data_IF_440590472450
#
_entry.id   IF_440590472450
#
_cell.length_a   1.000
_cell.length_b   1.000
_cell.length_c   1.000
_cell.angle_alpha   90.00
_cell.angle_beta   90.00
_cell.angle_gamma   90.00
#
_symmetry.space_group_name_H-M   'P 1'
#
loop_
_entity.id
_entity.type
_entity.pdbx_description
1 polymer ?
#
# COMPACT_ATOMS: atom_id res chain seq x y z
N UNK A 1 24.19 -6.47 16.67
CA UNK A 1 22.97 -7.51 16.85
C UNK A 1 23.87 -8.64 15.84
N UNK A 2 23.93 -10.48 16.25
CA UNK A 2 24.14 -11.46 15.08
C UNK A 2 23.14 -11.85 14.92
N UNK A 3 22.58 -12.33 13.30
CA UNK A 3 21.93 -12.31 13.09
C UNK A 3 21.43 -13.79 13.03
N UNK A 4 22.72 -14.62 13.97
CA UNK A 4 23.11 -15.83 13.74
C UNK A 4 22.74 -15.95 15.47
N UNK A 5 22.17 -14.87 16.13
CA UNK A 5 21.52 -15.55 17.61
C UNK A 5 20.88 -15.74 17.59
N UNK A 6 19.73 -16.86 18.22
CA UNK A 6 18.89 -17.48 18.22
C UNK A 6 17.48 -16.31 19.62
N UNK A 7 18.08 -15.72 19.91
CA UNK A 7 16.63 -14.18 20.16
C UNK A 7 16.61 -13.60 19.04
N UNK A 8 17.37 -13.23 18.29
CA UNK A 8 17.34 -12.66 16.62
C UNK A 8 16.39 -13.15 15.53
N UNK A 9 16.09 -14.58 15.81
CA UNK A 9 15.14 -15.02 15.32
C UNK A 9 13.27 -14.99 14.97
N UNK A 10 13.44 -14.41 16.14
CA UNK A 10 11.91 -14.13 16.58
C UNK A 10 11.83 -11.63 17.29
N UNK A 11 13.07 -12.00 17.28
CA UNK A 11 12.99 -10.36 18.12
C UNK A 11 13.89 -9.40 16.88
N UNK A 12 14.10 -9.71 16.23
CA UNK A 12 15.14 -9.19 14.68
C UNK A 12 14.60 -9.32 13.41
N UNK A 13 15.32 -8.13 12.80
CA UNK A 13 14.86 -8.14 11.17
C UNK A 13 15.86 -8.58 10.39
N UNK A 14 16.05 -9.04 9.88
CA UNK A 14 17.52 -9.44 8.95
C UNK A 14 17.48 -8.41 8.20
N UNK A 15 17.82 -7.45 7.67
CA UNK A 15 17.81 -5.98 6.48
C UNK A 15 18.48 -6.63 5.51
N UNK A 16 19.27 -7.24 5.37
CA UNK A 16 20.08 -8.09 3.95
C UNK A 16 18.90 -8.61 3.26
N UNK A 17 18.22 -9.73 4.24
CA UNK A 17 16.78 -10.67 4.00
C UNK A 17 16.46 -9.62 3.07
N UNK A 18 15.42 -8.81 4.25
CA UNK A 18 14.54 -8.08 3.94
C UNK A 18 14.55 -6.55 3.05
N UNK A 19 15.73 -6.69 2.31
CA UNK A 19 16.04 -5.56 1.26
C UNK A 19 16.42 -6.56 0.21
N UNK A 20 16.07 -7.91 0.01
CA UNK A 20 16.44 -8.49 -0.96
C UNK A 20 14.61 -8.59 -1.40
N UNK A 21 14.37 -9.15 -0.42
CA UNK A 21 12.28 -8.95 -0.56
C UNK A 21 11.94 -7.71 -1.20
N UNK A 22 12.33 -6.56 -0.77
CA UNK A 22 11.61 -5.68 -1.23
C UNK A 22 11.74 -5.16 -2.91
N UNK A 23 10.55 -5.61 -2.80
CA UNK A 23 9.81 -5.09 -4.59
C UNK A 23 9.94 -3.48 -4.93
N UNK A 24 9.65 -2.83 -6.40
CA UNK A 24 9.32 -1.66 -6.38
C UNK A 24 8.18 -1.72 -6.37
N UNK A 25 7.62 -0.55 -5.20
CA UNK A 25 6.54 -0.22 -4.83
C UNK A 25 5.52 0.43 -5.20
N UNK A 26 5.11 0.95 -6.51
CA UNK A 26 4.43 1.84 -6.77
C UNK A 26 2.91 2.61 -5.83
N UNK A 27 3.51 3.28 -5.23
CA UNK A 27 2.43 3.85 -3.96
C UNK A 27 1.23 4.94 -4.87
N UNK A 28 1.39 4.99 -6.06
CA UNK A 28 0.25 5.59 -6.73
C UNK A 28 -0.76 4.72 -7.38
N UNK A 29 -0.46 3.42 -7.64
CA UNK A 29 -1.40 2.12 -8.53
C UNK A 29 -1.55 1.35 -7.67
N UNK A 30 -1.48 1.60 -5.74
CA UNK A 30 -1.86 0.63 -5.08
C UNK A 30 -2.98 1.36 -3.67
N UNK A 31 -4.03 0.85 -3.85
CA UNK A 31 -4.80 0.84 -2.55
C UNK A 31 -5.74 -0.42 -1.58
N UNK A 32 -5.77 0.58 -0.48
CA UNK A 32 -6.63 -0.33 0.43
C UNK A 32 -8.39 -0.49 0.49
N UNK A 33 -8.24 -1.75 -0.15
CA UNK A 33 -9.88 -2.01 -0.26
C UNK A 33 -10.55 -3.00 1.32
N UNK A 34 -11.98 -2.34 1.76
CA UNK A 34 -12.42 -3.01 2.48
C UNK A 34 -12.51 -4.58 1.90
N UNK A 35 -12.39 -5.67 3.04
CA UNK A 35 -12.78 -7.13 2.71
C UNK A 35 -13.47 -7.91 3.95
N UNK A 36 -14.38 -8.30 3.87
CA UNK A 36 -15.05 -8.88 4.59
C UNK A 36 -14.38 -9.76 5.73
N UNK A 37 -13.63 -10.40 5.28
CA UNK A 37 -12.54 -11.38 5.89
C UNK A 37 -11.34 -11.32 6.24
N UNK A 38 -10.84 -10.37 5.77
CA UNK A 38 -9.53 -9.95 5.94
C UNK A 38 -9.10 -8.47 6.54
N UNK A 39 -10.34 -7.92 6.44
CA UNK A 39 -10.31 -6.44 6.88
C UNK A 39 -10.49 -5.67 5.81
N UNK A 40 -8.68 -5.63 5.23
CA UNK A 40 -8.25 -4.88 4.42
C UNK A 40 -7.46 -5.59 3.39
N UNK A 41 -7.52 -5.33 1.73
CA UNK A 41 -6.62 -5.79 1.11
C UNK A 41 -5.77 -4.83 0.41
N UNK A 42 -5.00 -5.57 -0.29
CA UNK A 42 -3.89 -4.67 -1.17
C UNK A 42 -4.17 -4.70 -2.24
N UNK A 43 -5.14 -3.58 -3.17
CA UNK A 43 -5.97 -4.01 -4.69
C UNK A 43 -4.80 -2.99 -5.82
N UNK A 44 -4.31 -3.51 -6.76
CA UNK A 44 -3.61 -2.40 -7.97
C UNK A 44 -4.68 -1.72 -8.40
N UNK A 45 -4.62 -0.01 -8.85
CA UNK A 45 -5.75 0.49 -9.64
C UNK A 45 -4.99 -0.35 -11.27
N UNK A 46 -6.21 0.04 -11.56
CA UNK A 46 -6.38 -1.03 -13.34
C UNK A 46 -6.80 0.30 -13.94
N UNK A 47 -7.45 1.55 -13.30
CA UNK A 47 -7.96 2.13 -14.31
C UNK A 47 -9.12 3.60 -13.67
N UNK A 48 -8.89 5.01 -13.48
CA UNK A 48 -9.55 5.48 -13.14
C UNK A 48 -10.42 6.74 -13.98
N UNK A 49 -11.65 6.68 -13.84
CA UNK A 49 -12.60 7.49 -14.69
C UNK A 49 -13.34 8.79 -14.06
N UNK A 50 -13.04 9.59 -14.03
CA UNK A 50 -13.50 10.52 -12.50
C UNK A 50 -13.79 10.23 -11.70
N UNK A 51 -14.89 9.65 -11.07
CA UNK A 51 -15.00 9.51 -9.61
C UNK A 51 -15.02 8.31 -9.27
N UNK A 52 -15.18 7.31 -10.55
CA UNK A 52 -14.63 6.13 -10.26
C UNK A 52 -13.55 5.52 -10.44
N UNK A 53 -13.13 4.44 -10.15
CA UNK A 53 -11.22 3.55 -9.58
C UNK A 53 -12.28 2.08 -9.98
N UNK A 54 -11.31 1.76 -10.61
CA UNK A 54 -11.34 0.18 -11.20
C UNK A 54 -9.98 -0.39 -10.48
N UNK A 55 -10.39 -1.25 -9.29
CA UNK A 55 -9.27 -2.50 -8.67
C UNK A 55 -9.10 -3.52 -9.04
N UNK A 56 -7.91 -3.94 -8.95
CA UNK A 56 -7.55 -5.50 -9.04
C UNK A 56 -6.95 -6.22 -8.41
N UNK A 57 -8.39 -6.95 -7.37
CA UNK A 57 -7.92 -7.97 -6.36
C UNK A 57 -6.76 -8.87 -6.38
N UNK A 58 -6.57 -9.29 -5.02
CA UNK A 58 -5.40 -10.11 -5.28
C UNK A 58 -5.44 -11.19 -5.74
N UNK A 59 -7.40 -12.29 -5.42
CA UNK A 59 -7.46 -12.69 -6.85
C UNK A 59 -7.94 -13.37 -7.72
N UNK A 60 -7.49 -12.11 -8.82
CA UNK A 60 -7.79 -11.38 -10.02
C UNK A 60 -8.68 -11.31 -10.23
N UNK A 61 -10.05 -10.79 -9.68
CA UNK A 61 -10.87 -10.47 -10.10
C UNK A 61 -11.18 -8.62 -10.05
N UNK A 62 -11.72 -7.78 -10.63
CA UNK A 62 -11.89 -6.61 -10.63
C UNK A 62 -12.98 -5.96 -9.92
N UNK A 63 -13.17 -5.00 -8.99
CA UNK A 63 -14.10 -4.39 -8.41
C UNK A 63 -14.34 -2.44 -8.65
N UNK A 64 -15.28 -1.90 -8.99
CA UNK A 64 -15.45 -0.67 -9.29
C UNK A 64 -15.69 -0.33 -8.30
N UNK A 65 -15.41 0.94 -7.73
CA UNK A 65 -15.69 1.85 -6.59
C UNK A 65 -15.60 3.27 -6.67
N UNK A 66 -16.40 4.42 -5.70
CA UNK A 66 -16.04 5.55 -6.17
C UNK A 66 -14.79 6.11 -5.08
N UNK A 67 -14.21 7.02 -5.73
CA UNK A 67 -13.38 7.91 -4.93
C UNK A 67 -13.37 8.07 -3.75
N UNK A 68 -14.55 8.65 -3.36
CA UNK A 68 -14.85 9.12 -2.34
C UNK A 68 -15.07 8.31 -1.23
N UNK A 69 -15.61 7.02 -1.12
CA UNK A 69 -15.75 6.04 -0.07
C UNK A 69 -14.64 4.97 0.35
N UNK A 70 -13.30 4.86 -0.33
CA UNK A 70 -12.20 4.28 0.84
C UNK A 70 -11.14 3.80 0.59
N UNK A 71 -10.47 5.82 0.36
CA UNK A 71 -9.26 5.94 0.13
C UNK A 71 -8.56 6.18 1.61
N UNK A 72 -7.85 5.52 2.07
CA UNK A 72 -7.39 4.94 3.65
C UNK A 72 -5.85 5.69 2.75
N UNK A 73 -5.38 7.14 2.30
CA UNK A 73 -4.71 7.41 2.03
C UNK A 73 -3.39 7.36 2.96
N UNK A 74 -2.51 6.44 2.95
CA UNK A 74 -1.21 6.72 4.29
C UNK A 74 -0.17 8.20 3.63
N UNK A 75 -0.70 9.02 4.53
CA UNK A 75 0.12 10.12 4.45
C UNK A 75 1.28 9.67 4.53
N UNK A 76 2.36 9.58 3.98
CA UNK A 76 3.60 9.75 4.42
C UNK A 76 4.61 10.96 4.63
N UNK A 77 4.44 11.06 6.32
CA UNK A 77 4.53 12.82 6.76
C UNK A 77 6.12 13.43 6.49
N UNK A 78 6.80 12.37 5.34
CA UNK A 78 8.72 12.79 5.60
C UNK A 78 8.60 13.28 4.14
N UNK A 79 7.18 13.82 3.45
CA UNK A 79 7.46 15.08 2.23
C UNK A 79 6.76 16.18 2.15
N UNK A 80 7.10 17.03 2.90
CA UNK A 80 6.76 18.66 2.52
C UNK A 80 6.67 18.71 1.19
N UNK A 81 5.46 18.88 0.84
CA UNK A 81 4.85 19.53 -0.22
C UNK A 81 4.36 20.96 -0.26
N UNK A 82 4.48 22.27 -0.64
CA UNK A 82 4.94 23.53 -0.91
C UNK A 82 3.47 23.41 -0.91
N UNK A 83 2.20 24.07 -0.12
CA UNK A 83 1.21 24.69 -0.14
C UNK A 83 1.00 25.42 -1.27
N UNK A 84 0.47 25.00 -2.58
CA UNK A 84 -0.40 26.25 -3.73
C UNK A 84 -0.84 26.82 -2.82
N UNK A 85 -0.54 27.99 -2.85
CA UNK A 85 -1.33 29.20 -2.74
C UNK A 85 -2.74 29.56 -3.51
N UNK A 86 -3.87 29.52 -3.53
CA UNK A 86 -5.18 29.76 -3.99
C UNK A 86 -6.02 31.47 -4.52
N UNK A 87 -5.33 31.56 -5.75
CA UNK A 87 -5.48 32.71 -6.02
C UNK A 87 -6.57 33.51 -5.42
#
# INVERSE_FOLDING_TARGET
>A
MDPSDPDFKYLGVDRKALMKEQSTFDAKNVLWVEDEKEGYVLADIVQTTGDTIVVRMKDGWEAEMRSAFSVVRIKNDHVKHPLRKRI
#
